data_IF_546202354893
#
_entry.id   IF_546202354893
#
_cell.length_a   1.000
_cell.length_b   1.000
_cell.length_c   1.000
_cell.angle_alpha   90.00
_cell.angle_beta   90.00
_cell.angle_gamma   90.00
#
_symmetry.space_group_name_H-M   'P 1'
#
loop_
_entity.id
_entity.type
_entity.pdbx_description
1 polymer ?
#
# COMPACT_ATOMS: atom_id res chain seq x y z
N UNK A 1 -14.65 0.78 13.10
CA UNK A 1 -13.74 -1.05 13.26
C UNK A 1 -12.57 -0.68 13.34
N UNK A 2 -11.72 -1.27 14.12
CA UNK A 2 -10.53 -1.28 14.47
C UNK A 2 -9.98 -1.97 13.21
N UNK A 3 -8.87 -1.12 12.26
CA UNK A 3 -8.35 -1.79 10.98
C UNK A 3 -6.86 -2.10 11.76
N UNK A 4 -6.99 -3.36 11.51
CA UNK A 4 -5.59 -4.17 12.08
C UNK A 4 -4.55 -3.33 10.97
N UNK A 5 -3.49 -2.36 10.97
CA UNK A 5 -2.49 -1.93 10.55
C UNK A 5 -1.47 -3.03 10.22
N UNK A 6 -1.35 -3.94 11.06
CA UNK A 6 -0.33 -5.15 11.30
C UNK A 6 -0.82 -6.16 10.39
N UNK A 7 -2.01 -6.30 9.88
CA UNK A 7 -2.31 -7.89 9.18
C UNK A 7 -1.49 -7.77 7.89
N UNK A 8 -0.94 -8.67 7.37
CA UNK A 8 -0.13 -9.10 6.27
C UNK A 8 -1.03 -8.49 4.96
N UNK A 9 -2.02 -8.17 5.40
CA UNK A 9 -3.16 -8.20 4.54
C UNK A 9 -4.34 -6.52 4.54
N UNK A 10 -4.41 -6.09 3.54
CA UNK A 10 -5.23 -4.52 3.88
C UNK A 10 -6.02 -4.22 2.45
N UNK A 11 -7.00 -3.86 2.77
CA UNK A 11 -8.05 -3.61 1.61
C UNK A 11 -7.77 -2.04 2.03
N UNK A 12 -7.20 -1.73 1.03
CA UNK A 12 -7.51 0.12 -0.10
C UNK A 12 -8.31 0.78 0.55
N UNK A 13 -9.21 1.37 1.30
CA UNK A 13 -9.97 1.90 1.59
C UNK A 13 -10.17 3.33 0.72
N UNK A 14 -11.41 4.55 1.23
CA UNK A 14 -11.06 6.16 0.76
C UNK A 14 -10.20 6.87 1.71
N UNK A 15 -10.07 6.37 2.80
CA UNK A 15 -9.12 6.46 3.79
C UNK A 15 -7.61 6.35 3.09
N UNK A 16 -6.70 7.39 2.96
CA UNK A 16 -5.50 7.51 2.07
C UNK A 16 -4.45 7.59 3.73
N UNK A 17 -4.91 7.96 4.51
CA UNK A 17 -4.53 8.05 5.87
C UNK A 17 -4.25 6.35 6.16
N UNK A 18 -5.17 5.76 6.34
CA UNK A 18 -5.01 4.13 6.76
C UNK A 18 -4.37 3.74 5.66
N UNK A 19 -4.46 3.47 4.39
CA UNK A 19 -3.45 3.06 3.68
C UNK A 19 -1.64 3.09 3.93
N UNK A 20 -1.68 4.65 4.35
CA UNK A 20 -0.32 5.01 4.60
C UNK A 20 0.58 4.22 5.88
N UNK A 21 -0.43 4.55 6.93
CA UNK A 21 -0.37 3.95 8.14
C UNK A 21 0.25 2.08 8.20
N UNK A 22 -0.86 1.53 7.30
CA UNK A 22 -0.48 -0.10 6.75
C UNK A 22 1.15 0.27 6.32
N UNK A 23 1.31 0.90 5.04
CA UNK A 23 2.45 0.64 4.54
C UNK A 23 3.46 1.34 5.25
N UNK A 24 3.62 2.67 5.98
CA UNK A 24 4.78 2.54 7.36
C UNK A 24 4.67 1.39 8.18
N UNK A 25 4.04 0.19 8.42
CA UNK A 25 4.15 -0.72 9.57
C UNK A 25 4.76 -1.76 8.74
N UNK A 26 4.63 -2.05 7.18
CA UNK A 26 5.09 -3.17 6.15
C UNK A 26 6.13 -2.43 5.81
N UNK A 27 7.41 -1.36 5.87
CA UNK A 27 8.54 -0.90 5.11
C UNK A 27 9.17 -2.47 4.96
N UNK A 28 9.37 -3.55 5.33
CA UNK A 28 10.12 -4.44 4.43
C UNK A 28 9.94 -4.78 3.22
N UNK A 29 8.32 -4.40 2.72
CA UNK A 29 8.11 -4.78 1.67
C UNK A 29 8.21 -3.58 0.16
N UNK A 30 8.24 -2.70 0.49
CA UNK A 30 8.79 -1.79 -0.22
C UNK A 30 9.89 -0.65 0.04
N UNK A 31 10.40 0.16 -1.02
CA UNK A 31 11.49 0.76 -1.12
C UNK A 31 11.83 2.63 -0.77
N UNK A 32 10.45 2.91 -1.58
CA UNK A 32 9.68 3.96 -1.40
C UNK A 32 8.12 4.20 -1.66
N UNK A 33 7.58 5.20 -1.33
CA UNK A 33 6.03 5.46 -1.97
C UNK A 33 6.45 7.10 -2.10
N UNK A 34 5.60 7.37 -3.31
CA UNK A 34 5.16 8.65 -3.68
C UNK A 34 3.59 9.09 -4.15
N UNK A 35 3.37 10.06 -3.50
CA UNK A 35 1.58 10.26 -4.31
C UNK A 35 1.61 11.47 -4.70
N UNK A 36 0.78 11.47 -6.11
CA UNK A 36 0.36 12.13 -7.30
C UNK A 36 -0.73 12.30 -6.86
N UNK A 37 -0.53 14.48 -6.69
CA UNK A 37 -1.55 14.90 -6.73
C UNK A 37 -2.53 15.18 -7.31
N UNK A 38 -2.01 15.06 -8.79
CA UNK A 38 -3.00 15.38 -9.72
C UNK A 38 -3.64 14.84 -10.58
N UNK A 39 -3.26 13.15 -10.24
CA UNK A 39 -4.28 11.60 -10.77
C UNK A 39 -4.66 11.19 -9.16
N UNK A 40 -4.42 12.17 -8.08
CA UNK A 40 -4.84 11.07 -6.48
C UNK A 40 -4.49 9.63 -6.65
N UNK A 41 -2.91 9.38 -7.07
CA UNK A 41 -2.38 7.74 -7.19
C UNK A 41 -1.58 8.16 -6.19
N UNK A 42 -1.22 6.48 -5.40
CA UNK A 42 -0.56 6.42 -4.52
C UNK A 42 0.18 5.07 -5.19
N UNK A 43 1.71 5.98 -5.58
CA UNK A 43 2.85 4.54 -6.57
C UNK A 43 4.00 4.24 -5.23
N UNK A 44 3.97 3.08 -4.99
CA UNK A 44 4.87 2.58 -4.47
C UNK A 44 5.80 1.46 -4.95
N UNK A 45 7.39 2.33 -4.74
CA UNK A 45 8.65 2.03 -5.33
C UNK A 45 9.20 0.34 -4.41
N UNK A 46 9.04 -0.82 -5.06
CA UNK A 46 9.83 -1.90 -4.26
C UNK A 46 11.14 -2.72 -5.59
N UNK A 47 11.65 -3.64 -5.35
CA UNK A 47 12.68 -4.09 -5.77
C UNK A 47 12.06 -4.78 -7.42
N UNK A 48 10.98 -5.09 -7.62
CA UNK A 48 10.10 -5.79 -8.55
C UNK A 48 9.79 -4.79 -9.50
N UNK A 49 9.62 -3.48 -9.16
CA UNK A 49 8.87 -2.21 -9.93
C UNK A 49 8.15 -0.99 -8.92
N UNK A 50 7.43 -0.78 -9.97
CA UNK A 50 6.50 0.14 -9.00
C UNK A 50 4.65 0.17 -8.97
N UNK A 51 4.09 -0.53 -7.96
CA UNK A 51 2.77 -0.20 -8.37
C UNK A 51 1.60 0.91 -7.71
N UNK A 52 0.62 0.77 -8.91
CA UNK A 52 -0.42 2.06 -7.93
C UNK A 52 -1.44 1.16 -7.55
N UNK A 53 -1.30 1.70 -5.92
CA UNK A 53 -2.25 1.57 -5.35
C UNK A 53 -3.61 2.62 -5.32
N UNK A 54 -4.47 1.99 -5.54
CA UNK A 54 -5.62 2.10 -5.72
C UNK A 54 -7.04 1.72 -4.75
N UNK A 55 -7.95 2.60 -4.18
CA UNK A 55 -8.98 2.48 -3.90
C UNK A 55 -9.39 0.83 -4.64
N UNK A 56 -9.99 -0.04 -3.58
CA UNK A 56 -10.60 -1.40 -3.67
C UNK A 56 -9.61 -2.40 -4.36
N UNK A 57 -7.92 -1.77 -4.32
CA UNK A 57 -7.01 -3.11 -4.23
C UNK A 57 -7.09 -3.56 -2.86
N UNK A 58 -6.32 -4.80 -3.31
CA UNK A 58 -5.85 -5.57 -2.10
C UNK A 58 -4.31 -5.73 -2.19
N UNK A 59 -4.10 -5.24 -0.82
CA UNK A 59 -2.41 -4.94 -0.36
C UNK A 59 -2.25 -6.43 0.82
N UNK A 60 -1.03 -7.03 -0.03
CA UNK A 60 -0.52 -7.89 0.79
C UNK A 60 0.61 -7.89 0.93
N UNK A 61 1.48 -8.00 1.92
CA UNK A 61 2.61 -7.90 2.15
C UNK A 61 3.46 -9.49 2.72
N UNK A 62 3.02 -10.38 2.56
CA UNK A 62 3.44 -11.55 2.26
C UNK A 62 4.36 -11.88 0.85
N UNK A 63 5.87 -12.09 1.34
CA UNK A 63 6.39 -12.86 0.31
C UNK A 63 7.31 -11.28 -0.34
N UNK A 64 7.54 -10.31 0.49
CA UNK A 64 8.27 -9.23 0.03
C UNK A 64 7.85 -8.18 -1.60
N UNK A 65 6.73 -8.78 -1.84
CA UNK A 65 5.55 -8.08 -3.25
C UNK A 65 4.48 -8.04 -2.94
N UNK A 66 4.52 -6.47 -2.59
CA UNK A 66 3.09 -5.88 -2.10
C UNK A 66 2.15 -6.62 -3.36
N UNK A 67 1.78 -7.50 -3.64
CA UNK A 67 0.49 -8.07 -4.32
C UNK A 67 -0.65 -7.17 -5.07
N UNK A 68 -0.88 -6.51 -5.83
CA UNK A 68 -1.81 -5.39 -5.64
C UNK A 68 -2.80 -6.28 -7.11
N UNK A 69 -4.31 -6.96 -6.61
CA UNK A 69 -4.69 -7.53 -7.57
C UNK A 69 -6.41 -7.00 -7.66
#
# INVERSE_FOLDING_TARGET
MNKDFSALTYIVDESLADTLCWLVRHQDCFDAFEFDVEHQELKVHHANGTDIIRKGMYLNAGYGLLVTS
#
